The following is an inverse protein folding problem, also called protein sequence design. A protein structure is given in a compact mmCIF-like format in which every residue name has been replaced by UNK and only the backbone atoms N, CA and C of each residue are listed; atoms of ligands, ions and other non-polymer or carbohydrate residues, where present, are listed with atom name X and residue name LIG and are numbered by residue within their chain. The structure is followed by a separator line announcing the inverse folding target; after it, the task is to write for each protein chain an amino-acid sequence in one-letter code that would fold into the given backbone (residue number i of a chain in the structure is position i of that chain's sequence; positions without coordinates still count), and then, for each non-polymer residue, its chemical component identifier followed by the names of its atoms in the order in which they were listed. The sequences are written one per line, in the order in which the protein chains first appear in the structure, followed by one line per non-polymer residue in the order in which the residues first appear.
data_IF_760506050032
#
_entry.id   IF_760506050032
#
_cell.length_a   1.000
_cell.length_b   1.000
_cell.length_c   1.000
_cell.angle_alpha   90.00
_cell.angle_beta   90.00
_cell.angle_gamma   90.00
#
_symmetry.space_group_name_H-M   'P 1'
#
loop_
_entity.id
_entity.type
_entity.pdbx_description
1 polymer ?
#
# COMPACT_ATOMS: atom_id res chain seq x y z
N UNK A 1 41.82 49.03 -35.33
CA UNK A 1 41.52 48.62 -34.08
C UNK A 1 40.63 47.52 -33.92
N UNK A 2 39.50 48.27 -34.61
CA UNK A 2 38.00 47.32 -34.80
C UNK A 2 37.72 45.94 -35.26
N UNK A 3 38.60 45.70 -36.04
CA UNK A 3 38.79 44.48 -37.04
C UNK A 3 39.40 43.08 -36.29
N UNK A 4 40.42 43.20 -35.34
CA UNK A 4 41.54 43.10 -34.53
C UNK A 4 40.94 42.46 -33.58
N UNK A 5 40.41 43.48 -32.95
CA UNK A 5 39.61 43.10 -31.47
C UNK A 5 38.14 42.21 -31.99
N UNK A 6 37.37 42.25 -32.67
CA UNK A 6 36.50 40.98 -33.27
C UNK A 6 37.06 39.73 -33.36
N UNK A 7 38.49 39.81 -34.16
CA UNK A 7 39.18 38.67 -34.37
C UNK A 7 39.30 37.77 -33.42
N UNK A 8 39.56 38.68 -31.96
CA UNK A 8 40.47 37.91 -30.95
C UNK A 8 39.30 37.21 -30.08
N UNK A 9 38.11 38.36 -29.91
CA UNK A 9 36.68 38.11 -29.69
C UNK A 9 36.21 36.49 -30.02
N UNK A 10 36.04 36.84 -31.46
CA UNK A 10 36.01 35.39 -31.97
C UNK A 10 36.43 33.98 -31.88
N UNK A 11 37.64 34.26 -31.56
CA UNK A 11 38.53 33.13 -31.58
C UNK A 11 38.41 32.57 -29.81
N UNK A 12 38.16 33.69 -29.10
CA UNK A 12 37.68 33.73 -27.70
C UNK A 12 36.81 32.47 -27.29
N UNK A 13 35.67 33.19 -28.40
CA UNK A 13 34.29 32.38 -28.09
C UNK A 13 34.16 31.27 -28.78
N UNK A 14 34.93 31.20 -29.62
CA UNK A 14 35.19 29.96 -30.60
C UNK A 14 35.87 28.73 -29.39
N UNK A 15 36.98 29.19 -28.81
CA UNK A 15 37.96 28.50 -27.95
C UNK A 15 37.02 27.76 -26.90
N UNK A 16 36.18 28.91 -26.09
CA UNK A 16 34.76 28.40 -25.13
C UNK A 16 34.05 27.99 -25.47
N UNK A 17 33.68 27.88 -26.70
CA UNK A 17 32.66 26.68 -27.40
C UNK A 17 33.09 25.58 -27.44
N UNK A 18 33.87 25.27 -27.64
CA UNK A 18 35.35 24.22 -28.12
C UNK A 18 35.48 23.49 -26.91
N UNK A 19 35.92 24.19 -26.17
CA UNK A 19 35.83 23.88 -24.52
C UNK A 19 34.53 22.74 -23.61
N UNK A 20 33.59 24.22 -24.29
CA UNK A 20 32.59 23.86 -23.70
C UNK A 20 31.69 22.28 -23.93
N UNK A 21 31.35 22.21 -25.53
CA UNK A 21 31.55 21.26 -26.32
C UNK A 21 32.37 19.55 -25.78
N UNK A 22 33.62 20.18 -25.42
CA UNK A 22 34.47 19.36 -24.77
C UNK A 22 33.86 18.44 -23.88
N UNK A 23 33.82 19.09 -22.74
CA UNK A 23 33.34 18.65 -21.39
C UNK A 23 32.02 18.51 -21.82
N UNK A 24 31.19 18.79 -22.71
CA UNK A 24 29.38 18.03 -22.81
C UNK A 24 29.68 16.86 -22.99
N UNK A 25 30.91 16.49 -24.26
CA UNK A 25 30.81 15.35 -24.49
C UNK A 25 31.63 13.89 -23.60
N UNK A 26 32.55 14.99 -22.69
CA UNK A 26 33.07 14.09 -21.49
C UNK A 26 32.05 13.42 -20.61
N UNK A 27 31.59 14.73 -20.29
CA UNK A 27 30.43 14.90 -19.26
C UNK A 27 29.25 13.62 -19.75
N UNK A 28 28.98 13.59 -21.23
CA UNK A 28 27.77 12.99 -21.78
C UNK A 28 28.48 11.07 -22.05
N UNK A 29 29.52 10.81 -22.13
CA UNK A 29 30.10 9.70 -21.97
C UNK A 29 30.59 9.38 -20.89
N UNK A 30 30.97 9.99 -19.52
CA UNK A 30 30.87 9.76 -18.59
C UNK A 30 29.70 9.01 -17.61
N UNK A 31 28.83 9.58 -18.07
CA UNK A 31 27.82 9.31 -17.67
C UNK A 31 26.73 8.89 -18.49
N UNK A 32 27.07 8.20 -19.12
CA UNK A 32 26.43 7.04 -20.26
C UNK A 32 26.34 5.50 -19.34
N UNK A 33 24.92 5.35 -19.48
CA UNK A 33 24.80 3.70 -19.00
C UNK A 33 26.01 2.76 -19.60
N UNK A 34 26.17 1.78 -18.62
CA UNK A 34 27.05 0.71 -19.21
C UNK A 34 26.16 -0.15 -19.46
N UNK A 35 26.45 -1.60 -19.88
CA UNK A 35 25.80 -2.44 -20.96
C UNK A 35 24.77 -3.13 -19.91
N UNK A 36 23.61 -3.21 -19.75
CA UNK A 36 23.23 -3.57 -18.57
C UNK A 36 22.69 -2.83 -17.42
N UNK A 37 23.45 -1.45 -17.40
CA UNK A 37 22.77 -0.67 -16.59
C UNK A 37 21.57 -0.12 -16.89
N UNK A 38 20.92 0.73 -15.81
CA UNK A 38 19.60 1.17 -15.94
C UNK A 38 19.81 2.91 -16.02
N UNK A 39 19.08 3.28 -16.65
CA UNK A 39 19.51 5.05 -17.08
C UNK A 39 17.95 5.31 -16.60
N UNK A 40 17.94 6.92 -16.04
CA UNK A 40 17.43 7.58 -16.28
C UNK A 40 17.46 8.59 -17.63
N UNK A 41 16.33 9.20 -18.29
CA UNK A 41 16.27 9.84 -19.03
C UNK A 41 16.52 11.25 -18.34
N UNK A 42 16.80 12.32 -18.74
CA UNK A 42 16.89 13.69 -18.59
C UNK A 42 16.74 14.52 -19.60
N UNK A 43 16.46 15.77 -19.53
CA UNK A 43 16.18 16.78 -20.41
C UNK A 43 17.05 18.20 -20.04
N UNK A 44 18.76 18.47 -20.54
CA UNK A 44 19.44 19.55 -20.04
C UNK A 44 19.66 20.32 -21.22
N UNK A 45 18.52 21.45 -20.99
CA UNK A 45 18.37 22.77 -22.51
C UNK A 45 18.32 21.43 -23.72
N UNK A 46 18.94 21.75 -25.01
CA UNK A 46 18.07 21.02 -25.67
C UNK A 46 18.76 19.09 -26.21
N UNK A 47 19.43 19.02 -25.09
CA UNK A 47 19.70 18.05 -25.04
C UNK A 47 19.62 16.74 -23.99
N UNK A 48 19.02 15.82 -24.54
CA UNK A 48 18.81 14.55 -23.99
C UNK A 48 19.82 13.31 -23.42
N UNK A 49 19.96 13.26 -22.25
CA UNK A 49 20.95 12.60 -21.51
C UNK A 49 20.37 11.35 -21.10
N UNK A 50 20.69 9.79 -21.22
CA UNK A 50 20.57 9.07 -20.95
C UNK A 50 21.68 8.99 -19.70
N UNK A 51 21.40 9.08 -18.51
CA UNK A 51 22.28 8.83 -17.08
C UNK A 51 21.96 7.44 -16.36
N UNK A 52 23.08 6.45 -16.65
CA UNK A 52 23.36 5.48 -15.88
C UNK A 52 23.16 5.78 -13.63
N UNK A 53 22.25 5.30 -13.53
CA UNK A 53 22.15 5.77 -12.06
C UNK A 53 22.80 4.96 -11.42
N UNK A 54 23.06 4.01 -11.30
CA UNK A 54 24.64 3.39 -10.41
C UNK A 54 26.16 4.17 -10.66
N UNK A 55 25.94 5.03 -12.00
CA UNK A 55 27.40 5.88 -12.76
C UNK A 55 27.08 7.39 -11.57
N UNK A 56 25.64 8.00 -11.60
CA UNK A 56 25.66 8.55 -11.20
C UNK A 56 25.85 8.52 -9.63
N UNK A 57 25.44 7.49 -9.04
CA UNK A 57 25.89 7.88 -7.57
C UNK A 57 27.29 6.76 -7.27
N UNK A 58 28.05 6.48 -7.86
CA UNK A 58 29.57 6.45 -7.66
C UNK A 58 30.00 7.89 -7.94
N UNK A 59 29.58 8.21 -8.84
CA UNK A 59 30.26 9.85 -9.35
C UNK A 59 30.12 10.67 -8.31
N UNK A 60 28.60 10.97 -7.52
CA UNK A 60 27.94 11.82 -6.85
C UNK A 60 28.52 11.64 -5.48
N UNK A 61 29.20 10.15 -5.24
CA UNK A 61 29.61 10.28 -3.76
C UNK A 61 30.92 10.21 -3.94
N UNK A 62 31.78 10.39 -5.19
CA UNK A 62 33.09 10.73 -5.31
C UNK A 62 33.89 11.21 -4.30
N UNK A 63 35.33 11.55 -3.67
CA UNK A 63 35.82 12.40 -2.68
C UNK A 63 36.02 13.16 -3.69
N UNK A 64 36.53 13.34 -4.78
CA UNK A 64 36.74 14.65 -6.15
C UNK A 64 35.66 15.66 -5.91
N UNK A 65 34.29 14.59 -6.23
CA UNK A 65 32.92 15.23 -6.83
C UNK A 65 31.96 16.02 -5.10
N UNK A 66 32.30 15.06 -4.23
CA UNK A 66 31.09 15.13 -3.55
C UNK A 66 31.67 16.60 -2.83
N UNK A 67 32.35 17.00 -2.23
CA UNK A 67 32.46 18.02 -1.28
C UNK A 67 32.16 19.12 -2.60
N UNK A 68 32.44 19.26 -3.83
CA UNK A 68 32.03 20.44 -4.84
C UNK A 68 30.26 20.17 -4.85
N UNK A 69 29.65 19.46 -4.42
CA UNK A 69 28.11 19.11 -4.42
C UNK A 69 27.16 19.67 -2.87
N UNK A 70 28.11 20.56 -2.22
CA UNK A 70 27.94 20.87 -0.82
C UNK A 70 27.03 21.91 -1.05
N UNK A 71 25.88 22.68 -0.67
CA UNK A 71 25.14 23.81 -1.09
C UNK A 71 24.48 23.45 -2.01
N UNK A 72 24.43 22.60 -2.95
CA UNK A 72 23.94 22.49 -4.03
C UNK A 72 22.61 22.48 -3.94
N UNK A 73 21.63 23.26 -4.37
CA UNK A 73 19.70 23.25 -4.47
C UNK A 73 19.50 22.68 -5.91
N UNK A 74 18.64 21.73 -5.78
CA UNK A 74 18.01 21.18 -7.11
C UNK A 74 16.36 20.92 -6.79
N UNK A 75 15.74 22.16 -7.91
CA UNK A 75 14.19 22.01 -7.70
C UNK A 75 13.83 20.54 -8.43
N UNK A 76 13.24 19.55 -7.35
CA UNK A 76 12.93 18.73 -7.93
C UNK A 76 10.96 18.27 -7.86
N UNK A 77 10.88 17.32 -8.44
CA UNK A 77 9.15 16.79 -8.64
C UNK A 77 8.77 17.15 -7.21
N UNK A 78 9.51 16.82 -5.82
CA UNK A 78 9.30 16.06 -4.63
C UNK A 78 9.74 17.55 -3.95
N UNK A 79 9.85 19.02 -4.92
CA UNK A 79 9.87 19.82 -3.71
C UNK A 79 11.79 20.09 -3.74
N UNK A 80 12.39 21.39 -3.38
CA UNK A 80 13.52 21.82 -3.43
C UNK A 80 14.30 20.96 -2.57
N UNK A 81 15.35 20.23 -3.27
CA UNK A 81 16.56 19.03 -2.13
C UNK A 81 17.88 19.84 -2.09
N UNK A 82 18.36 19.98 -0.92
CA UNK A 82 19.67 20.79 -0.71
C UNK A 82 20.73 19.36 -0.48
N UNK A 83 22.14 19.68 -1.05
CA UNK A 83 22.90 18.99 -0.82
C UNK A 83 23.46 19.12 0.42
N UNK A 84 24.29 18.75 1.42
CA UNK A 84 24.88 19.06 2.41
C UNK A 84 26.16 18.21 2.10
N UNK A 85 27.30 18.34 2.38
CA UNK A 85 29.11 17.01 2.58
C UNK A 85 28.76 17.44 4.00
N UNK A 86 29.69 16.39 4.50
CA UNK A 86 30.00 16.55 6.11
C UNK A 86 31.42 16.04 5.78
N UNK A 87 32.61 16.66 5.52
CA UNK A 87 34.21 16.15 5.61
C UNK A 87 34.49 14.96 6.48
N UNK A 88 34.32 15.61 7.79
CA UNK A 88 34.66 14.70 9.15
C UNK A 88 34.25 13.51 8.84
N UNK A 89 32.97 13.09 8.40
CA UNK A 89 32.33 11.91 7.85
C UNK A 89 31.93 11.36 6.62
N UNK A 90 32.98 11.85 5.70
CA UNK A 90 32.92 11.37 4.62
C UNK A 90 31.29 11.01 3.87
N UNK A 91 30.42 11.97 4.34
CA UNK A 91 28.96 11.82 4.27
C UNK A 91 27.82 12.95 3.45
N UNK A 92 27.51 12.67 2.15
CA UNK A 92 26.23 13.29 1.72
C UNK A 92 25.02 13.44 2.25
N UNK A 93 24.58 14.30 2.60
CA UNK A 93 23.07 14.85 3.02
C UNK A 93 22.52 15.13 1.85
N UNK A 94 20.79 14.31 1.80
CA UNK A 94 20.19 14.70 1.02
C UNK A 94 18.84 15.35 1.58
N UNK A 95 18.31 16.74 1.66
CA UNK A 95 17.59 17.17 2.38
C UNK A 95 16.25 17.74 1.77
N UNK A 96 15.42 17.26 1.47
CA UNK A 96 13.75 17.74 0.55
C UNK A 96 13.14 18.61 1.79
N UNK A 97 12.97 19.89 1.71
CA UNK A 97 12.26 20.54 2.64
C UNK A 97 11.37 21.79 2.13
N UNK A 98 10.24 21.97 1.84
CA UNK A 98 9.14 20.49 1.96
C UNK A 98 9.30 19.81 0.82
N UNK A 99 8.98 18.97 1.59
CA UNK A 99 8.89 17.27 0.80
C UNK A 99 7.53 17.13 0.27
N UNK A 100 6.93 16.80 -1.00
CA UNK A 100 5.78 16.14 -1.44
C UNK A 100 6.22 14.74 -2.11
N UNK A 101 5.63 13.73 -1.91
CA UNK A 101 6.50 12.96 -2.58
C UNK A 101 4.79 11.78 -3.11
N UNK A 102 4.93 11.77 -4.64
CA UNK A 102 3.81 11.09 -5.02
C UNK A 102 4.25 9.64 -5.09
N UNK A 103 3.64 9.30 -4.70
CA UNK A 103 3.76 7.56 -4.49
C UNK A 103 3.07 6.30 -5.41
N UNK A 104 3.03 6.25 -6.06
CA UNK A 104 1.79 5.64 -7.31
C UNK A 104 1.36 4.42 -5.92
N UNK A 105 2.05 3.61 -5.49
CA UNK A 105 1.64 2.38 -4.55
C UNK A 105 0.90 2.99 -3.28
N UNK A 106 0.86 4.19 -3.28
CA UNK A 106 -0.07 4.73 -2.00
C UNK A 106 -1.02 5.53 -2.38
N UNK A 107 -1.47 5.66 -3.50
CA UNK A 107 -2.24 6.27 -4.46
C UNK A 107 -2.38 7.30 -4.92
N UNK A 108 -3.24 8.23 -5.02
CA UNK A 108 -3.44 9.46 -5.92
C UNK A 108 -2.79 11.18 -4.87
N UNK A 109 -2.87 11.13 -3.90
CA UNK A 109 -2.51 11.86 -2.98
C UNK A 109 -1.06 11.81 -2.47
N UNK A 110 0.23 13.10 -2.52
CA UNK A 110 1.16 13.06 -2.37
C UNK A 110 1.38 13.18 -0.97
N UNK A 111 2.74 12.11 -0.35
CA UNK A 111 2.63 12.29 0.85
C UNK A 111 3.75 13.47 1.29
N UNK A 112 3.31 14.53 2.26
CA UNK A 112 3.16 14.94 2.48
C UNK A 112 4.46 15.36 3.86
N UNK A 113 5.77 16.23 3.70
CA UNK A 113 6.49 16.29 5.09
C UNK A 113 7.46 17.39 5.35
N UNK A 114 7.36 18.29 6.22
CA UNK A 114 8.11 18.62 6.41
C UNK A 114 9.71 19.08 5.98
N UNK A 115 10.20 17.94 6.46
CA UNK A 115 11.40 17.30 5.53
C UNK A 115 11.71 16.28 5.18
N UNK A 116 12.35 15.40 4.51
CA UNK A 116 12.95 13.95 4.17
C UNK A 116 14.23 14.50 4.03
N UNK A 117 14.92 13.27 5.32
CA UNK A 117 16.73 13.40 5.16
C UNK A 117 17.07 12.38 4.83
N UNK A 118 17.82 11.94 3.78
CA UNK A 118 18.78 10.95 3.57
C UNK A 118 20.30 10.84 3.54
N UNK A 119 20.84 10.35 5.02
CA UNK A 119 22.52 10.55 4.76
C UNK A 119 22.88 9.11 4.18
N UNK A 120 24.07 9.42 3.39
CA UNK A 120 25.01 8.28 2.18
C UNK A 120 26.36 8.71 3.05
N UNK A 121 26.98 7.49 3.13
CA UNK A 121 28.36 7.00 2.70
C UNK A 121 28.85 5.73 2.02
N UNK A 122 29.79 6.52 1.08
CA UNK A 122 30.18 5.15 -0.21
C UNK A 122 31.39 4.65 -0.06
N UNK A 123 31.18 3.76 0.29
CA UNK A 123 32.48 3.13 0.03
C UNK A 123 32.74 1.56 -0.85
N UNK A 124 33.63 1.87 -2.04
CA UNK A 124 33.33 1.38 -2.66
C UNK A 124 32.15 0.60 -3.19
N UNK A 125 31.64 -0.51 -3.40
CA UNK A 125 30.13 -1.09 -3.74
C UNK A 125 29.33 -0.79 -2.55
N UNK A 126 29.82 -1.07 -1.25
CA UNK A 126 28.69 -0.65 -0.19
C UNK A 126 28.64 0.87 -0.22
N UNK A 127 27.02 0.81 0.19
CA UNK A 127 26.35 2.12 0.49
C UNK A 127 25.74 1.68 1.99
N UNK A 128 26.02 3.04 3.21
CA UNK A 128 25.63 3.12 4.31
C UNK A 128 24.51 4.78 4.69
N UNK A 129 23.77 4.54 5.54
CA UNK A 129 23.36 6.07 5.65
C UNK A 129 21.92 6.08 6.60
N UNK A 130 22.01 7.08 6.96
CA UNK A 130 20.12 7.18 8.03
C UNK A 130 19.36 8.02 6.93
N UNK A 131 18.13 7.76 7.53
CA UNK A 131 17.20 7.86 7.31
C UNK A 131 16.07 8.90 8.16
N UNK A 132 15.72 10.34 7.87
CA UNK A 132 14.74 10.82 8.65
C UNK A 132 13.96 11.45 8.07
N UNK A 133 12.23 10.90 8.24
CA UNK A 133 11.17 11.74 7.88
C UNK A 133 10.18 12.23 8.55
N UNK A 134 10.12 14.12 8.89
CA UNK A 134 9.40 14.80 9.62
C UNK A 134 8.62 15.00 9.24
N UNK A 135 6.83 14.53 9.95
CA UNK A 135 6.01 15.39 10.01
C UNK A 135 5.70 16.60 10.08
N UNK A 136 4.20 17.04 9.10
CA UNK A 136 4.30 18.68 8.60
C UNK A 136 4.09 18.92 9.88
N UNK A 137 4.44 20.42 9.93
CA UNK A 137 4.65 21.63 11.40
C UNK A 137 3.09 21.36 11.95
N UNK A 138 2.32 21.67 10.91
CA UNK A 138 0.45 21.46 11.33
C UNK A 138 0.26 20.68 12.32
N UNK A 139 0.84 19.38 12.39
CA UNK A 139 0.48 18.33 13.14
C UNK A 139 1.45 18.66 14.38
N UNK A 140 2.58 19.82 14.98
CA UNK A 140 3.05 20.04 16.15
C UNK A 140 2.18 20.62 17.06
N UNK A 141 2.10 19.74 18.15
CA UNK A 141 1.02 19.62 19.38
C UNK A 141 -0.32 18.94 19.51
N UNK A 142 -0.88 18.63 18.07
CA UNK A 142 -1.87 18.06 17.74
C UNK A 142 -1.95 16.61 17.95
N UNK A 143 -1.36 15.91 18.23
CA UNK A 143 -0.57 14.61 18.25
C UNK A 143 0.57 13.98 19.58
N UNK A 144 -0.04 13.66 20.56
CA UNK A 144 1.15 13.50 21.89
C UNK A 144 2.02 12.48 20.71
N UNK A 145 3.66 12.70 21.25
CA UNK A 145 4.53 11.71 20.65
C UNK A 145 4.98 11.32 19.12
N UNK A 146 4.11 12.54 18.41
CA UNK A 146 3.94 12.29 16.99
C UNK A 146 4.91 13.54 16.12
N UNK A 147 5.18 15.02 16.62
CA UNK A 147 6.11 15.42 16.35
C UNK A 147 7.46 15.53 15.83
N UNK A 148 8.39 14.53 16.33
CA UNK A 148 9.54 13.92 16.41
C UNK A 148 9.35 13.23 15.08
N UNK A 149 10.82 13.38 14.56
CA UNK A 149 11.08 12.59 13.33
C UNK A 149 10.90 11.29 13.05
N UNK A 150 10.34 10.87 11.95
CA UNK A 150 10.82 8.86 12.33
C UNK A 150 12.42 8.35 11.73
N UNK A 151 13.29 7.85 12.29
CA UNK A 151 14.22 7.67 12.13
C UNK A 151 14.64 6.08 11.48
N UNK A 152 15.64 5.75 10.89
CA UNK A 152 16.10 4.82 10.07
C UNK A 152 17.64 4.36 9.64
N UNK A 153 18.02 3.77 9.67
CA UNK A 153 19.12 3.18 9.00
C UNK A 153 19.29 2.45 8.03
N UNK A 154 20.06 2.65 6.95
CA UNK A 154 20.07 2.14 6.23
C UNK A 154 21.41 1.32 5.56
N UNK A 155 21.59 0.12 5.04
CA UNK A 155 22.72 -0.01 4.14
C UNK A 155 22.37 -0.41 2.14
N UNK A 156 23.41 -0.54 2.06
CA UNK A 156 22.73 -1.23 0.45
C UNK A 156 24.35 -1.81 -0.49
N UNK A 157 23.72 -2.60 -1.74
CA UNK A 157 25.24 -2.87 -2.54
C UNK A 157 24.74 -2.33 -3.61
N UNK A 158 25.67 -1.95 -4.54
CA UNK A 158 26.03 -1.09 -5.43
C UNK A 158 26.47 -1.92 -6.35
N UNK A 159 25.95 -2.83 -7.79
CA UNK A 159 26.49 -3.50 -8.31
C UNK A 159 26.42 -2.71 -9.67
N UNK A 160 27.08 -3.35 -11.00
CA UNK A 160 26.46 -2.30 -12.01
C UNK A 160 25.50 -2.15 -13.07
N UNK A 161 24.28 -2.93 -12.28
CA UNK A 161 23.01 -2.98 -12.61
C UNK A 161 21.94 -3.13 -11.86
N UNK A 162 22.65 -3.28 -10.50
CA UNK A 162 21.91 -3.54 -9.24
C UNK A 162 21.83 -2.44 -8.36
N UNK A 163 20.69 -1.79 -7.37
CA UNK A 163 21.03 -1.47 -5.84
C UNK A 163 20.24 -1.92 -5.27
N UNK A 164 20.76 -2.90 -4.04
CA UNK A 164 19.66 -3.50 -3.40
C UNK A 164 20.08 -2.81 -2.22
N UNK A 165 18.97 -2.06 -1.19
CA UNK A 165 19.00 -1.12 -0.12
C UNK A 165 18.41 -2.40 0.99
N UNK A 166 19.03 -2.14 2.20
CA UNK A 166 18.02 -2.74 3.39
C UNK A 166 17.94 -2.02 4.01
N UNK A 167 16.74 -1.04 4.39
CA UNK A 167 16.10 -0.38 5.26
C UNK A 167 15.61 -1.10 6.79
N UNK A 168 16.50 -0.55 7.79
CA UNK A 168 15.44 -0.43 8.87
C UNK A 168 15.44 1.12 10.24
N UNK A 169 13.90 1.12 10.00
CA UNK A 169 13.37 1.66 10.69
C UNK A 169 13.55 1.77 12.44
N UNK A 170 13.97 2.48 13.24
CA UNK A 170 13.92 2.57 14.33
C UNK A 170 12.48 2.33 14.73
N UNK A 171 12.23 1.77 15.72
CA UNK A 171 10.88 1.22 16.58
C UNK A 171 10.28 3.35 17.09
N UNK A 172 9.12 3.29 16.53
CA UNK A 172 8.52 4.50 17.25
C UNK A 172 6.91 4.15 17.32
N UNK A 173 6.22 5.42 18.05
CA UNK A 173 4.54 5.51 18.30
C UNK A 173 4.07 5.04 17.32
N UNK A 174 3.08 4.79 16.84
CA UNK A 174 2.21 4.35 15.46
C UNK A 174 1.43 5.57 15.36
N UNK A 175 1.14 6.58 16.25
CA UNK A 175 1.17 7.95 16.16
C UNK A 175 1.76 8.84 15.20
N UNK A 176 2.94 8.49 15.51
CA UNK A 176 4.18 9.80 14.44
C UNK A 176 4.22 8.91 13.03
N UNK A 177 4.06 7.24 12.87
CA UNK A 177 3.90 6.85 11.51
C UNK A 177 2.38 7.46 10.69
N UNK A 178 1.89 7.59 11.63
CA UNK A 178 0.22 8.26 10.90
C UNK A 178 0.59 9.90 10.58
N UNK A 179 1.33 10.47 11.08
CA UNK A 179 1.63 11.90 10.70
C UNK A 179 2.49 11.93 9.76
N UNK A 180 3.59 10.84 9.75
CA UNK A 180 4.35 11.12 8.29
C UNK A 180 3.33 10.51 7.63
N UNK A 181 2.61 9.22 7.40
CA UNK A 181 1.89 8.68 6.24
C UNK A 181 0.75 9.57 5.49
N UNK A 182 0.03 10.11 6.50
CA UNK A 182 -1.60 10.66 6.64
C UNK A 182 -1.69 11.44 7.34
N UNK A 183 -1.00 12.82 7.31
CA UNK A 183 -1.04 13.54 7.94
C UNK A 183 -2.59 14.56 7.89
N UNK A 184 -3.25 14.41 7.12
CA UNK A 184 -4.46 15.57 7.00
C UNK A 184 -5.94 14.21 7.34
N UNK A 185 -5.18 13.05 8.11
CA UNK A 185 -6.16 12.12 8.39
C UNK A 185 -7.26 13.05 9.86
N UNK A 186 -8.55 13.27 9.57
CA UNK A 186 -9.40 14.35 10.77
C UNK A 186 -9.42 13.05 12.12
N UNK A 187 -9.28 12.01 11.60
CA UNK A 187 -9.44 11.13 12.78
C UNK A 187 -8.13 11.32 14.00
N UNK A 188 -6.86 11.52 13.63
CA UNK A 188 -5.91 11.84 14.39
C UNK A 188 -6.11 13.12 15.50
N UNK A 189 -7.34 14.24 15.15
CA UNK A 189 -7.49 15.07 16.10
C UNK A 189 -8.19 13.84 17.09
N UNK A 190 -8.69 13.32 17.19
CA UNK A 190 -9.41 13.00 18.36
C UNK A 190 -9.23 11.23 18.40
N UNK A 191 -8.93 10.70 17.96
CA UNK A 191 -8.12 9.04 18.46
C UNK A 191 -6.87 9.14 19.16
N UNK A 192 -6.93 8.30 20.26
CA UNK A 192 -6.19 7.85 21.31
C UNK A 192 -5.47 6.87 20.69
N UNK A 193 -4.18 6.67 19.84
CA UNK A 193 -3.34 5.85 19.45
C UNK A 193 -2.05 5.21 20.10
N UNK A 194 -2.21 3.82 20.69
CA UNK A 194 -1.07 3.47 21.23
C UNK A 194 -0.49 2.40 20.09
N UNK A 195 0.65 2.05 21.40
CA UNK A 195 1.48 0.80 20.70
C UNK A 195 2.87 1.68 19.94
N UNK A 196 3.99 0.83 19.39
CA UNK A 196 4.94 1.06 18.80
C UNK A 196 4.93 0.09 17.23
N UNK A 197 5.47 0.59 16.29
CA UNK A 197 5.64 0.26 14.82
C UNK A 197 7.45 0.24 14.86
N UNK A 198 8.13 -0.67 14.22
CA UNK A 198 9.37 -0.54 13.78
C UNK A 198 9.37 -1.42 12.13
N UNK A 199 9.69 -1.13 11.50
CA UNK A 199 9.49 -1.58 10.13
C UNK A 199 11.14 -1.57 9.34
N UNK A 200 10.78 -2.76 8.70
CA UNK A 200 12.09 -3.56 7.94
C UNK A 200 11.92 -3.65 6.46
N UNK A 201 12.44 -3.19 5.75
CA UNK A 201 12.23 -2.80 4.48
C UNK A 201 13.51 -3.80 3.49
N UNK A 202 13.24 -4.51 2.49
CA UNK A 202 14.38 -4.70 1.49
C UNK A 202 13.59 -3.93 0.25
N UNK A 203 14.92 -3.33 -0.94
CA UNK A 203 14.20 -3.03 -1.87
C UNK A 203 15.92 -3.04 -2.72
N UNK A 204 15.08 -3.60 -4.02
CA UNK A 204 15.84 -4.08 -5.41
C UNK A 204 15.89 -3.04 -5.79
N UNK A 205 16.81 -2.55 -7.11
CA UNK A 205 16.35 -1.47 -8.22
C UNK A 205 17.09 -1.94 -8.98
N UNK A 206 16.74 -2.08 -10.53
CA UNK A 206 15.55 -1.59 -10.73
C UNK A 206 14.29 -2.20 -11.23
N UNK A 207 14.44 -3.42 -10.44
CA UNK A 207 13.37 -4.52 -10.67
C UNK A 207 12.58 -4.11 -9.91
N UNK A 208 12.47 -3.10 -9.05
CA UNK A 208 11.38 -2.41 -7.48
C UNK A 208 11.16 -3.57 -6.87
N UNK A 209 11.63 -4.48 -6.89
CA UNK A 209 11.64 -5.88 -6.03
C UNK A 209 11.40 -5.12 -4.68
N UNK A 210 10.83 -5.43 -3.86
CA UNK A 210 10.93 -5.39 -1.97
C UNK A 210 10.13 -6.17 -1.49
N UNK A 211 10.56 -6.12 0.20
CA UNK A 211 10.25 -6.99 1.10
C UNK A 211 9.79 -5.83 2.09
N UNK A 212 8.49 -6.07 2.72
CA UNK A 212 8.59 -5.37 4.12
C UNK A 212 8.15 -6.36 5.10
N UNK A 213 8.34 -5.82 6.29
CA UNK A 213 8.43 -6.79 7.52
C UNK A 213 8.09 -5.40 8.48
N UNK A 214 6.76 -5.22 8.79
CA UNK A 214 6.58 -4.36 10.08
C UNK A 214 5.99 -5.72 11.02
N UNK A 215 6.95 -4.89 12.22
CA UNK A 215 6.72 -5.46 13.58
C UNK A 215 5.75 -4.51 14.21
N UNK A 216 4.75 -4.95 14.90
CA UNK A 216 4.13 -4.08 15.78
C UNK A 216 3.87 -4.55 17.14
N UNK A 217 3.80 -3.86 17.77
CA UNK A 217 3.90 -3.89 19.69
C UNK A 217 2.68 -3.02 19.99
N UNK A 218 1.64 -3.76 20.38
CA UNK A 218 0.25 -3.46 21.17
C UNK A 218 -0.82 -2.27 20.21
N UNK A 219 -0.52 -2.07 19.08
CA UNK A 219 -1.45 -1.20 18.23
C UNK A 219 -2.93 -1.40 19.00
N UNK A 220 -3.23 -0.13 19.84
CA UNK A 220 -5.06 -0.06 20.44
C UNK A 220 -5.26 1.90 19.60
N UNK A 221 -6.35 1.50 19.45
CA UNK A 221 -6.99 3.02 18.70
C UNK A 221 -8.12 3.44 19.44
N UNK A 222 -8.56 4.37 20.05
CA UNK A 222 -9.90 4.50 21.02
C UNK A 222 -10.36 6.27 20.75
N UNK A 223 -11.71 6.62 20.60
CA UNK A 223 -12.12 7.53 20.38
C UNK A 223 -12.74 8.18 19.20
N UNK A 224 -12.90 7.29 18.42
CA UNK A 224 -13.22 7.10 17.01
C UNK A 224 -14.54 7.35 17.36
N UNK A 225 -15.40 6.71 18.13
CA UNK A 225 -16.90 6.86 18.58
C UNK A 225 -17.12 4.59 17.85
N UNK A 226 -16.29 4.05 17.91
CA UNK A 226 -16.93 2.50 17.16
C UNK A 226 -17.91 1.97 18.43
N UNK A 227 -17.73 2.12 19.34
CA UNK A 227 -19.11 1.79 20.48
C UNK A 227 -20.48 1.93 20.74
N UNK A 228 -20.54 3.42 19.37
CA UNK A 228 -22.37 3.47 19.16
C UNK A 228 -22.79 2.04 17.90
N UNK A 229 -22.00 1.43 17.32
CA UNK A 229 -22.18 0.53 16.50
C UNK A 229 -22.59 -0.60 17.71
N UNK A 230 -22.42 -1.24 18.22
CA UNK A 230 -22.76 -2.57 19.52
C UNK A 230 -24.29 -2.78 19.12
N UNK A 231 -25.12 -1.49 19.45
CA UNK A 231 -26.16 -1.24 19.19
C UNK A 231 -26.95 -1.09 17.23
N UNK A 232 -26.17 -0.54 16.49
CA UNK A 232 -26.42 -0.12 15.26
C UNK A 232 -26.77 -1.61 14.80
N UNK A 233 -28.25 -0.95 13.38
CA UNK A 233 -29.22 -1.79 12.91
C UNK A 233 -28.78 -1.57 11.13
N UNK A 234 -28.10 -2.39 10.61
CA UNK A 234 -28.00 -2.64 9.09
C UNK A 234 -29.45 -1.99 8.11
N UNK A 235 -28.68 -0.84 7.69
CA UNK A 235 -29.60 -0.19 6.63
C UNK A 235 -30.07 -1.53 5.61
N UNK A 236 -29.37 -2.52 5.23
CA UNK A 236 -29.23 -3.29 4.37
C UNK A 236 -30.42 -4.40 4.41
N UNK A 237 -31.74 -4.04 5.58
CA UNK A 237 -32.94 -4.58 5.45
C UNK A 237 -32.38 -5.35 7.25
N UNK A 238 -33.63 -6.97 7.14
CA UNK A 238 -33.43 -7.71 8.24
C UNK A 238 -32.46 -8.21 8.96
N UNK A 239 -31.86 -8.05 9.89
CA UNK A 239 -30.58 -8.72 10.58
C UNK A 239 -30.90 -10.23 10.43
N UNK A 240 -29.50 -11.05 9.62
CA UNK A 240 -29.44 -12.20 9.14
C UNK A 240 -29.46 -13.01 10.52
N UNK A 241 -29.49 -12.58 11.78
CA UNK A 241 -29.67 -13.46 12.91
C UNK A 241 -28.43 -14.89 12.98
N UNK A 242 -27.07 -15.02 11.53
CA UNK A 242 -26.21 -15.64 11.46
C UNK A 242 -25.39 -15.71 12.78
N UNK A 243 -24.74 -16.70 13.51
CA UNK A 243 -23.66 -17.09 14.22
C UNK A 243 -22.70 -17.65 13.45
N UNK A 244 -21.36 -17.38 14.35
CA UNK A 244 -19.94 -17.95 13.68
C UNK A 244 -19.91 -19.61 13.27
N UNK A 245 -20.75 -20.53 13.68
CA UNK A 245 -21.35 -21.78 13.39
C UNK A 245 -21.66 -21.71 11.87
N UNK A 246 -22.69 -20.82 11.62
CA UNK A 246 -23.85 -20.85 10.29
C UNK A 246 -23.04 -21.10 9.43
N UNK A 247 -23.21 -22.07 8.09
CA UNK A 247 -22.78 -22.13 6.99
C UNK A 247 -22.00 -20.69 5.96
N UNK A 248 -23.20 -19.92 5.86
CA UNK A 248 -22.78 -18.61 5.09
C UNK A 248 -21.33 -18.16 6.14
N UNK A 249 -21.61 -17.70 7.73
CA UNK A 249 -20.73 -17.71 8.27
C UNK A 249 -19.23 -18.17 8.15
N UNK A 250 -19.22 -19.53 8.08
CA UNK A 250 -17.87 -20.19 7.99
C UNK A 250 -17.60 -19.42 6.65
N UNK A 251 -18.39 -19.93 5.55
CA UNK A 251 -17.61 -19.99 4.08
C UNK A 251 -17.71 -18.12 3.62
N UNK A 252 -18.01 -17.34 4.72
CA UNK A 252 -17.33 -15.93 4.34
C UNK A 252 -15.74 -15.71 4.94
N UNK A 253 -15.71 -16.59 6.38
CA UNK A 253 -14.04 -16.16 6.43
C UNK A 253 -13.75 -17.24 5.66
N UNK A 254 -14.20 -18.10 5.37
CA UNK A 254 -13.26 -18.99 4.60
C UNK A 254 -12.51 -18.07 3.25
N UNK A 255 -13.76 -17.57 2.56
CA UNK A 255 -13.62 -16.77 1.56
C UNK A 255 -12.71 -15.22 1.37
N UNK A 256 -12.77 -15.07 2.77
CA UNK A 256 -12.28 -12.96 2.82
C UNK A 256 -11.43 -13.24 3.86
N UNK A 257 -11.21 -14.07 5.19
CA UNK A 257 -10.42 -13.61 6.02
C UNK A 257 -10.08 -14.98 6.59
N UNK A 258 -9.92 -16.19 5.96
CA UNK A 258 -9.37 -17.19 7.14
C UNK A 258 -9.11 -17.06 8.78
N UNK A 259 -7.89 -16.25 8.84
CA UNK A 259 -7.45 -16.21 9.97
C UNK A 259 -8.18 -15.13 11.19
N UNK A 260 -9.59 -14.36 10.48
CA UNK A 260 -10.51 -13.95 10.99
C UNK A 260 -10.37 -13.59 12.68
N UNK A 261 -9.97 -14.91 13.58
CA UNK A 261 -10.21 -15.09 14.54
C UNK A 261 -9.13 -15.11 15.52
N UNK A 262 -7.54 -14.42 14.54
CA UNK A 262 -6.19 -14.62 14.85
C UNK A 262 -5.88 -13.51 14.81
N UNK A 263 -5.90 -12.36 14.34
CA UNK A 263 -5.27 -11.05 14.08
C UNK A 263 -6.76 -10.05 14.82
N UNK A 264 -6.27 -8.95 15.76
CA UNK A 264 -6.85 -7.90 16.40
C UNK A 264 -6.95 -6.97 14.76
N UNK A 265 -7.82 -7.10 14.00
CA UNK A 265 -8.43 -6.50 12.92
C UNK A 265 -7.44 -6.15 11.65
N UNK A 266 -6.26 -6.17 11.79
CA UNK A 266 -5.17 -6.41 10.58
C UNK A 266 -4.76 -7.59 10.81
N UNK A 267 -4.08 -8.31 9.94
CA UNK A 267 -3.44 -9.71 9.45
C UNK A 267 -1.87 -9.06 8.92
N UNK A 268 -0.70 -9.24 9.49
CA UNK A 268 0.44 -8.75 9.19
C UNK A 268 0.84 -10.24 8.09
N UNK A 269 0.43 -11.80 8.54
CA UNK A 269 0.57 -12.27 7.44
C UNK A 269 -0.01 -12.54 6.50
N UNK A 270 -1.05 -12.35 6.10
CA UNK A 270 -1.92 -12.43 5.01
C UNK A 270 -1.45 -10.66 4.16
N UNK A 271 -1.17 -9.29 4.82
CA UNK A 271 -0.65 -8.40 4.33
C UNK A 271 0.61 -8.95 3.45
N UNK A 272 2.02 -9.97 4.50
CA UNK A 272 2.97 -9.77 3.44
C UNK A 272 2.88 -10.85 2.31
N UNK A 273 2.69 -12.06 2.48
CA UNK A 273 1.25 -12.74 1.64
C UNK A 273 1.47 -12.55 0.53
N UNK A 274 0.24 -11.52 0.70
CA UNK A 274 -0.66 -10.32 -0.33
C UNK A 274 0.51 -9.51 -1.46
N UNK A 275 1.15 -8.88 -0.61
CA UNK A 275 2.37 -8.43 -1.26
C UNK A 275 3.63 -8.81 -2.16
N UNK A 276 3.69 -10.21 -1.68
CA UNK A 276 4.53 -11.17 -2.10
C UNK A 276 4.18 -11.63 -3.56
N UNK A 277 3.29 -12.05 -3.37
CA UNK A 277 2.20 -12.58 -4.73
C UNK A 277 2.17 -11.69 -5.54
N UNK A 278 1.37 -10.55 -5.49
CA UNK A 278 1.11 -9.18 -6.24
C UNK A 278 2.65 -8.82 -6.84
N UNK A 279 3.61 -8.66 -6.28
CA UNK A 279 4.74 -8.58 -6.44
C UNK A 279 5.38 -9.86 -7.94
N UNK A 280 5.17 -10.93 -7.70
CA UNK A 280 5.55 -11.70 -8.53
C UNK A 280 4.80 -11.81 -9.70
N UNK A 281 3.39 -11.27 -9.58
CA UNK A 281 2.63 -11.20 -10.47
C UNK A 281 2.59 -10.00 -11.77
N UNK A 282 3.40 -8.83 -10.64
CA UNK A 282 3.52 -7.42 -11.75
C UNK A 282 2.19 -6.59 -11.87
N UNK A 283 1.52 -6.97 -10.58
CA UNK A 283 -0.15 -6.76 -10.62
C UNK A 283 -0.82 -6.88 -9.19
N UNK A 284 -2.37 -6.48 -8.91
CA UNK A 284 -2.87 -6.73 -7.92
C UNK A 284 -3.59 -7.75 -8.51
N UNK A 285 -3.53 -8.93 -7.28
CA UNK A 285 -4.09 -10.30 -7.61
C UNK A 285 -4.61 -10.66 -6.18
N UNK A 286 -4.23 -10.57 -5.30
CA UNK A 286 -4.43 -11.12 -3.63
C UNK A 286 -4.95 -9.81 -2.98
N UNK A 287 -5.69 -9.46 -2.31
CA UNK A 287 -6.17 -8.69 -1.04
C UNK A 287 -5.71 -9.37 0.09
N UNK A 288 -4.88 -8.14 1.34
CA UNK A 288 -4.33 -8.27 2.33
C UNK A 288 -5.22 -7.78 3.49
N UNK A 289 -6.83 -7.38 3.32
CA UNK A 289 -7.36 -6.71 3.60
C UNK A 289 -8.55 -7.56 4.83
N UNK A 290 -8.65 -7.33 5.96
CA UNK A 290 -9.75 -8.19 6.77
C UNK A 290 -11.23 -8.14 6.60
N UNK A 291 -11.79 -8.64 7.24
CA UNK A 291 -13.30 -8.68 7.29
C UNK A 291 -13.54 -7.30 8.31
N UNK A 292 -12.57 -7.03 9.10
CA UNK A 292 -12.60 -5.77 9.85
C UNK A 292 -12.79 -4.30 9.39
N UNK A 293 -11.43 -4.74 8.29
CA UNK A 293 -11.37 -3.34 7.42
C UNK A 293 -12.58 -3.44 6.80
N UNK A 294 -12.61 -4.71 5.85
CA UNK A 294 -13.83 -4.90 4.92
C UNK A 294 -14.94 -3.57 5.78
N UNK A 295 -15.13 -4.30 6.96
CA UNK A 295 -15.96 -3.32 7.77
C UNK A 295 -16.20 -1.87 7.82
N UNK A 296 -15.33 -1.51 8.02
CA UNK A 296 -14.94 -0.16 8.59
C UNK A 296 -15.03 0.89 7.09
N UNK A 297 -14.39 0.24 6.19
CA UNK A 297 -14.99 0.54 4.73
C UNK A 297 -16.29 0.88 4.01
N UNK A 298 -17.05 -0.23 4.69
CA UNK A 298 -18.19 0.06 4.01
C UNK A 298 -19.43 1.04 5.09
N UNK A 299 -19.11 0.90 6.26
CA UNK A 299 -20.10 1.59 7.07
C UNK A 299 -18.84 3.56 7.44
N UNK A 300 -17.86 3.62 7.18
CA UNK A 300 -17.01 4.77 7.69
C UNK A 300 -16.61 5.39 6.77
N UNK A 301 -15.76 4.62 5.56
CA UNK A 301 -15.15 5.29 4.73
C UNK A 301 -15.23 5.29 3.35
N UNK A 302 -16.15 4.68 3.11
CA UNK A 302 -16.71 4.83 1.92
C UNK A 302 -15.68 3.99 0.60
N UNK A 303 -15.97 4.46 -0.79
CA UNK A 303 -15.36 3.61 -1.80
C UNK A 303 -14.15 4.54 -2.62
N UNK A 304 -13.71 5.53 -1.80
CA UNK A 304 -12.23 6.65 -2.27
C UNK A 304 -11.23 5.59 -2.26
N UNK A 305 -10.44 5.69 -3.49
CA UNK A 305 -8.72 4.70 -3.50
C UNK A 305 -7.79 5.43 -3.03
N UNK A 306 -7.57 5.80 -2.03
CA UNK A 306 -6.46 6.53 -1.26
C UNK A 306 -5.78 5.91 -0.35
N UNK A 307 -4.04 5.57 -0.04
CA UNK A 307 -3.76 5.15 1.18
C UNK A 307 -4.19 5.37 2.50
N UNK A 308 -4.39 7.24 2.62
CA UNK A 308 -4.80 7.69 3.55
C UNK A 308 -6.44 7.46 4.25
N UNK A 309 -7.26 6.82 3.27
CA UNK A 309 -8.55 5.86 3.59
C UNK A 309 -8.23 4.56 3.60
N UNK A 310 -7.25 3.81 3.45
CA UNK A 310 -6.82 2.72 3.94
C UNK A 310 -6.25 3.10 5.33
N UNK A 311 -5.69 3.91 5.60
CA UNK A 311 -4.70 3.79 6.84
C UNK A 311 -6.11 4.31 7.88
N UNK A 312 -7.25 5.39 7.50
CA UNK A 312 -8.41 4.75 8.30
C UNK A 312 -9.18 4.38 8.47
N UNK A 313 -9.16 3.23 7.24
CA UNK A 313 -9.79 2.05 7.49
C UNK A 313 -9.39 0.77 8.70
N UNK A 314 -8.18 1.56 8.66
CA UNK A 314 -6.56 0.73 9.82
C UNK A 314 -7.33 0.92 11.02
N UNK A 315 -7.41 2.47 11.42
CA UNK A 315 -8.12 2.64 12.99
C UNK A 315 -9.08 2.32 13.20
N UNK A 316 -10.17 2.28 12.44
CA UNK A 316 -11.61 1.86 12.51
C UNK A 316 -11.38 0.73 12.91
N UNK A 317 -10.95 -0.40 12.08
CA UNK A 317 -10.69 -1.67 12.75
C UNK A 317 -10.29 -2.00 13.29
N UNK A 318 -9.10 -1.44 14.01
CA UNK A 318 -8.23 -1.28 15.64
C UNK A 318 -9.20 -1.29 16.29
N UNK A 319 -10.18 -0.08 16.21
CA UNK A 319 -10.90 0.29 17.35
C UNK A 319 -12.45 -0.48 17.58
N UNK A 320 -12.68 -1.35 16.60
CA UNK A 320 -14.17 -2.22 16.43
C UNK A 320 -13.79 -3.49 16.86
N UNK A 321 -12.15 -3.76 16.55
CA UNK A 321 -11.70 -4.91 17.76
C UNK A 321 -11.87 -5.22 19.28
N UNK A 322 -11.71 -3.90 19.71
CA UNK A 322 -11.47 -3.63 21.04
C UNK A 322 -12.84 -3.36 22.00
N UNK A 323 -13.88 -2.64 21.04
CA UNK A 323 -14.91 -2.24 21.34
C UNK A 323 -16.13 -3.31 21.02
N UNK A 324 -16.52 -3.51 19.79
CA UNK A 324 -17.32 -4.90 19.57
C UNK A 324 -17.06 -6.25 19.22
N UNK A 325 -16.05 -6.81 19.60
CA UNK A 325 -15.56 -7.70 19.70
C UNK A 325 -15.98 -8.74 18.08
N UNK A 326 -15.34 -10.26 17.96
CA UNK A 326 -15.45 -10.51 16.61
C UNK A 326 -16.82 -11.17 16.34
N UNK A 327 -17.46 -11.81 17.00
CA UNK A 327 -19.06 -11.98 17.12
C UNK A 327 -19.73 -10.68 16.35
N UNK A 328 -19.72 -9.56 16.81
CA UNK A 328 -20.41 -8.38 16.48
C UNK A 328 -19.80 -7.92 15.00
N UNK A 329 -18.56 -7.83 15.25
CA UNK A 329 -17.94 -7.30 13.55
C UNK A 329 -18.32 -8.37 12.52
N UNK A 330 -18.65 -9.52 12.90
CA UNK A 330 -19.11 -10.98 11.84
C UNK A 330 -20.32 -10.88 11.69
N UNK A 331 -20.99 -10.28 12.75
CA UNK A 331 -22.58 -9.68 12.52
C UNK A 331 -22.60 -8.46 11.67
N UNK A 332 -22.61 -7.83 11.65
CA UNK A 332 -22.22 -6.42 10.96
C UNK A 332 -22.04 -6.48 9.66
N UNK A 333 -20.88 -7.09 9.39
CA UNK A 333 -20.37 -7.33 8.00
C UNK A 333 -21.35 -8.02 7.30
N UNK A 334 -21.99 -9.64 8.05
CA UNK A 334 -23.20 -10.31 6.68
C UNK A 334 -24.14 -9.33 7.11
N UNK A 335 -24.30 -8.43 7.67
CA UNK A 335 -25.89 -7.76 7.63
C UNK A 335 -25.54 -6.38 6.90
N UNK A 336 -24.06 -6.09 6.27
CA UNK A 336 -24.17 -4.91 5.28
C UNK A 336 -23.12 -5.36 4.13
N UNK A 337 -22.34 -6.49 4.01
CA UNK A 337 -21.71 -6.54 3.08
C UNK A 337 -22.87 -7.05 1.78
N UNK A 338 -21.96 -6.60 0.36
CA UNK A 338 -22.45 -6.15 -0.71
C UNK A 338 -22.52 -7.47 -1.47
N UNK A 339 -23.79 -8.11 -1.85
CA UNK A 339 -24.02 -9.76 -2.67
C UNK A 339 -25.08 -9.05 -4.20
N UNK A 340 -23.99 -8.25 -5.30
CA UNK A 340 -24.45 -7.90 -6.28
C UNK A 340 -25.20 -6.68 -6.30
N UNK A 341 -26.30 -6.72 -6.27
CA UNK A 341 -27.61 -5.72 -6.54
C UNK A 341 -28.36 -5.21 -4.84
N UNK A 342 -27.80 -6.31 -3.94
CA UNK A 342 -28.26 -6.38 -2.61
C UNK A 342 -27.55 -6.33 -1.77
N UNK A 343 -27.70 -5.46 -0.16
CA UNK A 343 -27.05 -6.08 0.43
C UNK A 343 -27.48 -6.55 1.80
N UNK A 344 -26.55 -7.13 2.81
CA UNK A 344 -26.96 -8.23 3.95
C UNK A 344 -27.32 -9.25 3.32
N UNK A 345 -26.87 -10.24 3.89
CA UNK A 345 -26.92 -11.41 3.73
C UNK A 345 -27.94 -12.51 3.34
N UNK A 346 -29.58 -11.56 4.54
CA UNK A 346 -30.45 -12.33 4.59
C UNK A 346 -31.14 -11.72 2.89
N UNK A 347 -31.19 -10.58 2.69
CA UNK A 347 -31.50 -9.97 1.60
C UNK A 347 -30.99 -11.12 0.27
N UNK A 348 -30.17 -10.94 0.45
CA UNK A 348 -29.22 -12.07 -0.59
C UNK A 348 -29.99 -13.28 -0.44
N UNK A 349 -29.75 -14.04 0.57
CA UNK A 349 -30.74 -15.35 0.59
C UNK A 349 -32.07 -15.67 -0.36
N UNK A 350 -32.60 -14.66 0.59
CA UNK A 350 -33.89 -14.54 -0.13
C UNK A 350 -33.82 -14.08 -1.66
N UNK A 351 -32.82 -13.24 -2.40
CA UNK A 351 -32.95 -12.72 -3.59
C UNK A 351 -32.32 -14.72 -4.38
N UNK A 352 -31.25 -14.95 -3.82
CA UNK A 352 -30.85 -16.15 -5.01
C UNK A 352 -31.45 -17.30 -4.23
N UNK A 353 -31.92 -17.68 -3.43
CA UNK A 353 -32.41 -18.71 -3.16
C UNK A 353 -33.81 -19.10 -2.30
N UNK A 354 -34.63 -17.61 -2.39
CA UNK A 354 -35.66 -17.61 -1.69
C UNK A 354 -35.85 -18.03 -0.36
N UNK A 355 -34.95 -18.63 0.60
CA UNK A 355 -34.74 -18.94 1.82
C UNK A 355 -33.81 -18.06 2.94
N UNK A 356 -34.54 -17.65 4.14
CA UNK A 356 -33.28 -17.26 5.08
C UNK A 356 -32.12 -17.82 4.92
N UNK A 357 -31.23 -16.93 5.22
CA UNK A 357 -29.98 -17.04 5.54
C UNK A 357 -29.23 -17.86 6.47
N UNK A 358 -30.31 -18.17 7.37
CA UNK A 358 -29.67 -19.10 8.80
C UNK A 358 -29.98 -20.69 8.13
N UNK A 359 -30.68 -20.80 7.11
CA UNK A 359 -31.52 -22.05 6.13
C UNK A 359 -30.56 -22.08 4.81
N UNK A 360 -29.45 -21.58 5.11
CA UNK A 360 -29.10 -21.83 3.50
C UNK A 360 -28.53 -23.22 3.83
N UNK A 361 -28.65 -24.13 2.84
CA UNK A 361 -27.38 -24.99 2.51
C UNK A 361 -26.20 -25.06 2.40
N UNK A 362 -25.09 -26.13 2.49
CA UNK A 362 -23.68 -25.46 2.94
C UNK A 362 -23.05 -25.14 1.29
N UNK A 363 -23.69 -26.00 0.38
CA UNK A 363 -23.65 -25.27 -1.19
C UNK A 363 -23.82 -24.14 -1.48
N UNK A 364 -24.96 -23.81 -1.12
CA UNK A 364 -25.48 -22.28 -1.14
C UNK A 364 -24.77 -21.43 -0.38
N UNK A 365 -24.30 -21.32 0.58
CA UNK A 365 -23.73 -20.68 1.83
C UNK A 365 -22.43 -19.99 1.00
N UNK A 366 -21.54 -21.24 0.32
CA UNK A 366 -20.08 -21.42 -0.52
C UNK A 366 -20.42 -20.31 -1.76
N UNK A 367 -21.86 -20.64 -2.42
CA UNK A 367 -21.90 -19.91 -3.66
C UNK A 367 -22.32 -18.33 -3.27
N UNK A 368 -22.69 -17.82 -1.78
CA UNK A 368 -23.17 -16.63 -1.72
C UNK A 368 -21.88 -16.02 -1.37
N UNK A 369 -20.87 -16.43 -0.44
CA UNK A 369 -19.50 -16.34 -0.06
C UNK A 369 -18.45 -16.04 -1.09
N UNK A 370 -18.71 -16.95 -2.43
CA UNK A 370 -17.67 -16.50 -3.52
C UNK A 370 -18.09 -15.10 -4.42
N UNK A 371 -19.48 -14.73 -3.84
CA UNK A 371 -19.90 -13.60 -4.73
C UNK A 371 -19.05 -12.40 -3.91
N UNK A 372 -18.66 -12.28 -2.86
CA UNK A 372 -18.28 -11.13 -2.27
C UNK A 372 -16.70 -10.60 -2.74
N UNK A 373 -15.89 -11.16 -3.60
CA UNK A 373 -14.20 -11.24 -3.75
C UNK A 373 -14.53 -10.00 -4.84
N UNK A 374 -15.73 -10.10 -5.73
CA UNK A 374 -16.16 -8.86 -6.75
C UNK A 374 -17.49 -8.46 -6.97
N UNK A 375 -18.61 -8.26 -6.04
CA UNK A 375 -20.18 -8.72 -6.06
C UNK A 375 -20.68 -8.14 -7.38
N UNK A 376 -20.53 -7.33 -7.89
CA UNK A 376 -21.03 -6.41 -9.39
C UNK A 376 -20.59 -7.19 -10.36
N UNK A 377 -19.28 -7.50 -10.54
CA UNK A 377 -18.87 -8.76 -11.87
C UNK A 377 -19.24 -10.12 -11.52
N UNK A 378 -19.76 -10.61 -10.51
CA UNK A 378 -19.98 -11.76 -9.95
C UNK A 378 -21.69 -11.92 -10.24
N UNK A 379 -22.36 -10.91 -9.75
CA UNK A 379 -23.74 -10.53 -10.68
C UNK A 379 -23.92 -10.83 -11.81
N UNK A 380 -22.85 -9.79 -12.27
CA UNK A 380 -23.45 -9.78 -13.95
C UNK A 380 -23.13 -10.84 -14.37
N UNK A 381 -22.09 -11.84 -14.38
CA UNK A 381 -21.38 -13.06 -14.13
C UNK A 381 -22.38 -14.37 -14.29
N UNK A 382 -22.96 -14.41 -13.06
CA UNK A 382 -24.55 -15.41 -13.06
C UNK A 382 -25.33 -14.75 -13.63
N UNK A 383 -25.83 -13.61 -13.93
CA UNK A 383 -27.04 -13.52 -15.15
C UNK A 383 -26.73 -13.73 -16.63
N UNK A 384 -25.40 -13.54 -17.11
CA UNK A 384 -24.72 -13.80 -18.29
C UNK A 384 -25.16 -15.58 -18.35
N UNK A 385 -23.86 -16.25 -17.23
CA UNK A 385 -23.26 -17.33 -17.56
C UNK A 385 -24.44 -18.34 -17.03
N UNK A 386 -25.54 -17.77 -15.95
CA UNK A 386 -25.71 -18.62 -15.13
C UNK A 386 -24.89 -19.31 -13.64
N UNK A 387 -24.15 -18.78 -13.70
CA UNK A 387 -22.98 -19.17 -12.83
C UNK A 387 -22.09 -18.58 -12.33
N UNK A 388 -21.48 -18.93 -11.16
CA UNK A 388 -19.99 -18.27 -10.68
C UNK A 388 -18.89 -19.28 -11.17
N UNK A 389 -17.64 -18.78 -10.87
CA UNK A 389 -16.43 -19.48 -11.30
C UNK A 389 -15.98 -20.48 -10.49
N UNK A 390 -16.09 -21.78 -11.22
CA UNK A 390 -16.19 -23.04 -10.22
C UNK A 390 -14.90 -23.28 -9.43
N UNK A 391 -13.83 -22.67 -9.91
CA UNK A 391 -12.55 -22.60 -9.25
C UNK A 391 -12.69 -21.72 -7.66
N UNK A 392 -13.69 -21.06 -7.79
CA UNK A 392 -13.88 -20.30 -6.98
C UNK A 392 -14.34 -20.64 -5.87
N UNK A 393 -15.39 -20.93 -5.94
CA UNK A 393 -16.34 -22.19 -5.59
C UNK A 393 -15.43 -22.67 -4.49
N UNK A 394 -14.81 -24.06 -5.23
CA UNK A 394 -13.86 -25.30 -4.55
C UNK A 394 -13.29 -24.46 -4.07
N UNK A 395 -12.04 -23.34 -4.18
CA UNK A 395 -11.55 -23.14 -3.20
C UNK A 395 -12.40 -22.25 -1.94
N UNK A 396 -13.16 -21.70 -2.14
CA UNK A 396 -14.01 -21.01 -0.57
C UNK A 396 -14.43 -22.66 -0.04
N UNK A 397 -15.10 -23.40 -0.60
CA UNK A 397 -15.53 -25.24 0.29
C UNK A 397 -14.32 -25.98 0.58
N UNK A 398 -13.10 -25.37 0.18
CA UNK A 398 -11.99 -26.61 0.50
C UNK A 398 -11.29 -25.39 1.65
N UNK A 399 -11.70 -24.61 2.19
CA UNK A 399 -11.09 -23.10 2.80
C UNK A 399 -12.35 -23.14 3.96
N UNK A 400 -13.17 -23.83 4.24
CA UNK A 400 -14.45 -24.01 5.51
C UNK A 400 -13.34 -24.61 6.16
N UNK A 401 -13.37 -24.03 7.26
CA UNK A 401 -12.71 -24.83 8.99
C UNK A 401 -13.85 -25.30 9.91
N UNK A 402 -13.45 -26.20 10.75
CA UNK A 402 -13.99 -26.47 12.04
C UNK A 402 -15.09 -27.17 11.43
N UNK A 403 -15.18 -27.93 10.62
CA UNK A 403 -16.02 -29.37 10.19
C UNK A 403 -15.64 -30.39 10.00
N UNK A 404 -16.13 -31.64 10.45
CA UNK A 404 -15.81 -33.25 10.22
C UNK A 404 -15.48 -33.66 8.97
N UNK A 405 -14.71 -34.50 8.48
CA UNK A 405 -14.37 -34.93 7.49
C UNK A 405 -15.56 -35.48 6.33
N UNK A 406 -16.38 -36.04 6.76
CA UNK A 406 -17.58 -36.36 6.15
C UNK A 406 -18.46 -35.30 5.79
N UNK A 407 -18.75 -34.09 6.51
CA UNK A 407 -19.41 -32.68 5.96
C UNK A 407 -18.60 -32.09 4.95
N UNK A 408 -17.35 -32.19 5.12
CA UNK A 408 -16.30 -31.30 3.87
C UNK A 408 -16.53 -32.76 2.80
N UNK A 409 -16.48 -34.00 2.54
CA UNK A 409 -16.71 -34.28 1.47
C UNK A 409 -17.83 -34.15 0.64
N UNK A 410 -18.95 -34.33 1.15
CA UNK A 410 -20.01 -33.87 1.39
C UNK A 410 -20.28 -32.78 0.64
N UNK A 411 -20.03 -31.47 1.73
CA UNK A 411 -19.82 -30.48 0.99
C UNK A 411 -19.03 -29.98 -0.67
N UNK A 412 -17.87 -30.73 -1.15
CA UNK A 412 -17.06 -30.83 -1.90
C UNK A 412 -18.10 -31.31 -2.86
N UNK A 413 -18.64 -32.49 -2.77
CA UNK A 413 -19.15 -33.05 -4.08
C UNK A 413 -20.73 -32.29 -4.49
N UNK A 414 -21.36 -31.71 -3.03
CA UNK A 414 -22.88 -30.54 -3.14
C UNK A 414 -22.15 -29.25 -3.93
N UNK A 415 -21.24 -28.57 -3.69
CA UNK A 415 -20.00 -27.79 -4.98
C UNK A 415 -20.38 -28.13 -6.14
N UNK A 416 -19.56 -28.93 -6.61
CA UNK A 416 -19.36 -29.49 -7.95
C UNK A 416 -20.74 -29.87 -8.58
N UNK A 417 -21.63 -30.57 -8.14
CA UNK A 417 -22.75 -30.97 -8.53
C UNK A 417 -23.87 -30.02 -8.83
N UNK A 418 -24.10 -28.76 -7.73
CA UNK A 418 -24.91 -27.88 -7.61
C UNK A 418 -24.72 -26.67 -9.39
N UNK A 419 -25.68 -26.80 -9.61
CA UNK A 419 -26.26 -25.93 -10.59
C UNK A 419 -26.96 -24.55 -10.36
N UNK A 420 -26.30 -23.10 -10.67
CA UNK A 420 -27.45 -21.98 -10.04
C UNK A 420 -27.48 -21.45 -11.59
N UNK A 421 -28.53 -22.14 -11.75
CA UNK A 421 -29.75 -21.16 -13.68
C UNK A 421 -29.42 -20.56 -12.50
N UNK A 422 -29.87 -18.86 -13.92
CA UNK A 422 -30.03 -18.13 -13.38
C UNK A 422 -31.99 -18.21 -13.86
N UNK A 423 -32.77 -17.61 -12.76
CA UNK A 423 -34.14 -17.84 -13.49
C UNK A 423 -34.50 -16.39 -13.56
N UNK A 424 -34.30 -15.88 -14.87
CA UNK A 424 -35.10 -14.59 -14.94
C UNK A 424 -36.55 -13.98 -14.14
N UNK A 425 -36.55 -13.00 -13.62
CA UNK A 425 -37.45 -12.30 -12.89
C UNK A 425 -38.37 -12.85 -13.74
N UNK A 426 -40.04 -13.80 -13.98
CA UNK A 426 -40.76 -13.73 -14.56
C UNK A 426 -41.67 -13.01 -14.51
N UNK A 427 -41.76 -11.92 -16.19
CA UNK A 427 -42.77 -11.07 -16.06
C UNK A 427 -44.01 -11.41 -15.22
N UNK A 428 -44.17 -10.34 -14.33
CA UNK A 428 -45.53 -10.00 -13.85
C UNK A 428 -46.73 -10.54 -14.96
N UNK A 429 -47.47 -11.42 -14.66
CA UNK A 429 -48.37 -11.62 -15.95
C UNK A 429 -49.64 -10.57 -16.00
N UNK A 430 -49.89 -10.49 -16.82
CA UNK A 430 -51.30 -10.09 -17.29
C UNK A 430 -52.46 -11.71 -17.23
#
# INVERSE_FOLDING_TARGET
MKRALRIVLFGLLALVLTGAVALALVVRIGLAPAKGEWAIERKVGPLTLELGVPTLLRVATSPWLAPRLDGLRLNTRYGPVQLRWVDSAQLLYLRCAPCNAQVAALGSQPLQLDHLQIGLHRDASRLRGTLEAAPPRELAGRLPAADAPLRGQWTGRLSQTALDVDLQMQEAPIARWYAVAAPHLPELQRARISGTLALHAQISQPSGAFKLQPQVAQFNVEGLGTEAMLGARSSCGAPSRLTDQSWLARAVIAAEDQRFFQHPGYDLIELGAALDRNQAKGGIDRGGSTLTQQLAKMLVTGSERSLERKLRELLYAVEMESTLGKARILQLYLDNAPWGRVCGAEAAAQLYFKRSAARLEPAQAVWLASMLHAPGLAAERWSKEGGLDPKRLQWVAEGIRGIPRRQREALLKQVEQAKYPWVADGGDGK
#
